data_IF_049435603621
#
_entry.id   IF_049435603621
#
_cell.length_a   1.000
_cell.length_b   1.000
_cell.length_c   1.000
_cell.angle_alpha   90.00
_cell.angle_beta   90.00
_cell.angle_gamma   90.00
#
_symmetry.space_group_name_H-M   'P 1'
#
loop_
_entity.id
_entity.type
_entity.pdbx_description
1 polymer ?
#
# COMPACT_ATOMS: atom_id res chain seq x y z
N UNK A 1 -12.25 -23.04 -14.02
CA UNK A 1 -12.15 -21.74 -13.59
C UNK A 1 -11.16 -21.18 -12.64
N UNK A 2 -10.50 -20.32 -12.60
CA UNK A 2 -9.12 -19.68 -11.81
C UNK A 2 -9.67 -19.48 -10.52
N UNK A 3 -9.23 -20.31 -10.10
CA UNK A 3 -9.67 -20.15 -8.24
C UNK A 3 -8.42 -19.62 -7.74
N UNK A 4 -7.69 -18.79 -8.48
CA UNK A 4 -6.79 -17.58 -8.42
C UNK A 4 -7.47 -16.58 -8.07
N UNK A 5 -7.53 -15.85 -6.42
CA UNK A 5 -7.57 -14.73 -5.76
C UNK A 5 -6.74 -13.83 -6.21
N UNK A 6 -7.33 -13.23 -7.55
CA UNK A 6 -6.35 -12.08 -8.27
C UNK A 6 -5.51 -10.67 -7.45
N UNK A 7 -6.47 -10.75 -6.32
CA UNK A 7 -6.14 -10.03 -5.41
C UNK A 7 -5.04 -10.13 -4.40
N UNK A 8 -4.07 -10.79 -4.33
CA UNK A 8 -3.15 -11.53 -3.27
C UNK A 8 -3.72 -11.20 -1.58
N UNK A 9 -3.11 -12.03 -1.01
CA UNK A 9 -3.64 -12.05 0.63
C UNK A 9 -4.20 -10.75 1.47
N UNK A 10 -5.00 -11.14 2.23
CA UNK A 10 -5.79 -10.28 2.55
C UNK A 10 -5.28 -8.96 3.61
N UNK A 11 -4.33 -9.93 4.27
CA UNK A 11 -3.42 -9.24 4.91
C UNK A 11 -2.40 -7.74 4.43
N UNK A 12 -1.87 -7.99 3.08
CA UNK A 12 -0.74 -7.44 2.32
C UNK A 12 -1.95 -6.44 1.68
N UNK A 13 -3.47 -6.15 1.74
CA UNK A 13 -4.25 -4.94 0.96
C UNK A 13 -4.02 -4.46 2.46
N UNK A 14 -4.39 -4.61 3.62
CA UNK A 14 -3.91 -3.48 4.57
C UNK A 14 -2.62 -2.65 4.76
N UNK A 15 -1.27 -3.31 4.90
CA UNK A 15 -0.56 -2.75 4.15
C UNK A 15 -0.80 -1.59 2.80
N UNK A 16 -1.51 -1.60 1.97
CA UNK A 16 -1.77 -1.06 0.38
C UNK A 16 -2.78 0.12 1.46
N UNK A 17 -3.49 -0.56 1.73
CA UNK A 17 -4.48 0.82 2.03
C UNK A 17 -3.88 1.53 3.00
N UNK A 18 -3.18 1.66 4.21
CA UNK A 18 -2.93 2.57 5.24
C UNK A 18 -1.40 3.20 4.27
N UNK A 19 -0.51 3.05 3.35
CA UNK A 19 -0.27 3.56 2.56
C UNK A 19 -0.60 4.70 1.12
N UNK A 20 -1.93 3.94 0.76
CA UNK A 20 -3.01 4.90 0.03
C UNK A 20 -3.62 5.78 1.02
N UNK A 21 -4.21 5.52 1.80
CA UNK A 21 -4.51 6.90 2.67
C UNK A 21 -3.02 7.82 3.31
N UNK A 22 -2.21 7.33 3.43
CA UNK A 22 -1.03 8.32 3.42
C UNK A 22 -0.60 9.13 1.97
N UNK A 23 -0.80 8.52 1.37
CA UNK A 23 -0.55 9.11 -0.30
C UNK A 23 -1.64 10.19 -0.45
N UNK A 24 -2.76 10.06 -0.12
CA UNK A 24 -4.26 10.72 -0.53
C UNK A 24 -3.80 11.92 0.34
N UNK A 25 -3.78 11.69 1.84
CA UNK A 25 -3.55 12.81 2.57
C UNK A 25 -2.48 13.63 2.19
N UNK A 26 -1.40 13.40 2.42
CA UNK A 26 -0.25 13.98 1.96
C UNK A 26 -0.12 14.48 0.69
N UNK A 27 -0.90 13.95 -0.56
CA UNK A 27 -1.11 14.71 -1.91
C UNK A 27 -2.51 16.03 -1.76
N UNK A 28 -3.24 15.79 -0.95
CA UNK A 28 -4.01 16.80 -0.66
C UNK A 28 -3.35 17.69 0.07
N UNK A 29 -2.40 17.50 1.32
CA UNK A 29 -1.60 18.55 1.87
C UNK A 29 -0.90 19.63 1.42
N UNK A 30 -0.52 19.47 0.16
CA UNK A 30 0.19 19.90 -1.13
C UNK A 30 -0.69 20.63 -2.21
N UNK A 31 -1.80 19.88 -2.53
CA UNK A 31 -2.38 20.60 -3.25
C UNK A 31 -3.50 21.99 -2.87
N UNK A 32 -3.62 21.73 -1.83
CA UNK A 32 -5.17 22.64 -1.10
C UNK A 32 -4.05 23.90 -0.90
N UNK A 33 -2.83 24.09 -0.74
CA UNK A 33 -2.18 25.17 -0.66
C UNK A 33 -1.47 24.20 0.98
N UNK A 34 0.35 24.48 1.07
CA UNK A 34 1.39 23.63 1.59
C UNK A 34 0.77 23.72 3.12
N UNK A 35 -0.20 22.48 3.14
CA UNK A 35 -0.04 22.68 4.91
C UNK A 35 1.41 21.49 5.62
N UNK A 36 2.12 21.79 6.00
CA UNK A 36 3.24 20.82 5.82
C UNK A 36 2.95 19.76 7.04
N UNK A 37 2.24 20.40 7.73
CA UNK A 37 1.70 19.16 9.40
C UNK A 37 0.76 18.04 8.79
N UNK A 38 0.11 18.59 7.46
CA UNK A 38 -1.13 16.94 6.78
C UNK A 38 -0.46 16.68 5.99
N UNK A 39 1.05 17.06 5.59
CA UNK A 39 2.07 16.18 4.60
C UNK A 39 3.00 15.53 5.59
N UNK A 40 3.16 15.88 7.02
CA UNK A 40 3.51 15.11 7.70
C UNK A 40 3.31 14.31 7.92
N UNK A 41 1.41 13.84 8.71
CA UNK A 41 0.75 12.95 8.60
C UNK A 41 0.82 11.89 7.58
N UNK A 42 0.50 12.45 6.15
CA UNK A 42 0.68 11.34 5.08
C UNK A 42 1.92 10.95 4.84
N UNK A 43 3.32 11.25 5.14
CA UNK A 43 4.24 11.13 5.24
C UNK A 43 4.53 9.60 6.34
N UNK A 44 4.33 9.56 7.48
CA UNK A 44 4.20 8.90 8.46
C UNK A 44 3.69 7.71 8.34
N UNK A 45 1.99 8.05 8.08
CA UNK A 45 1.36 6.90 7.92
C UNK A 45 1.63 6.09 6.35
N UNK A 46 2.29 6.72 4.98
CA UNK A 46 3.16 5.72 4.52
C UNK A 46 4.16 5.10 4.80
N UNK A 47 4.82 5.82 5.69
CA UNK A 47 6.20 4.74 6.54
C UNK A 47 5.79 3.43 7.33
N UNK A 48 4.40 3.64 8.04
CA UNK A 48 3.49 2.51 8.86
C UNK A 48 3.34 1.59 8.01
N UNK A 49 2.51 2.37 6.71
CA UNK A 49 2.27 1.35 6.07
C UNK A 49 3.24 0.50 5.33
N UNK A 50 4.70 1.14 5.10
CA UNK A 50 5.95 0.29 4.81
C UNK A 50 6.45 -0.50 5.90
N UNK A 51 6.40 -0.16 6.67
CA UNK A 51 6.68 -1.33 8.17
C UNK A 51 6.03 -2.23 8.00
N UNK A 52 4.23 -2.64 7.79
CA UNK A 52 4.02 -3.16 7.94
C UNK A 52 3.83 -3.98 6.41
N UNK A 53 4.10 -3.76 5.29
CA UNK A 53 4.35 -4.10 4.36
C UNK A 53 6.01 -4.99 4.22
N UNK A 54 6.84 -4.93 4.89
CA UNK A 54 7.65 -5.46 5.10
C UNK A 54 7.61 -6.42 6.09
N UNK A 55 6.45 -6.27 7.01
CA UNK A 55 6.35 -7.43 8.47
C UNK A 55 5.25 -8.55 7.71
N UNK A 56 4.71 -8.41 6.63
CA UNK A 56 3.98 -9.35 6.07
C UNK A 56 4.14 -9.90 4.89
N UNK A 57 5.67 -9.48 4.81
CA UNK A 57 6.39 -9.92 3.35
C UNK A 57 5.64 -9.74 1.99
N UNK A 58 5.23 -8.31 1.34
CA UNK A 58 3.87 -8.67 1.13
C UNK A 58 4.72 -8.70 -0.70
N UNK A 59 5.88 -8.80 -0.79
CA UNK A 59 6.78 -9.18 -1.97
C UNK A 59 6.19 -10.68 -2.68
N UNK A 60 6.22 -11.51 -0.81
CA UNK A 60 5.56 -12.69 -1.58
C UNK A 60 4.80 -13.05 -2.19
N UNK A 61 3.58 -11.70 -1.86
CA UNK A 61 2.23 -11.87 -2.55
C UNK A 61 2.13 -11.63 -4.03
N UNK A 62 3.04 -12.33 -5.00
CA UNK A 62 2.91 -11.96 -6.51
C UNK A 62 2.51 -13.30 -6.41
N UNK A 63 1.45 -13.03 -7.69
CA UNK A 63 0.76 -14.38 -8.57
C UNK A 63 1.65 -14.73 -9.53
N UNK A 64 2.35 -15.67 -9.48
CA UNK A 64 3.33 -16.45 -10.04
C UNK A 64 2.45 -16.93 -11.41
N UNK A 65 2.21 -16.75 -12.51
CA UNK A 65 1.84 -18.05 -13.44
C UNK A 65 2.72 -18.84 -13.69
N UNK A 66 2.40 -20.02 -13.83
CA UNK A 66 2.98 -21.69 -14.54
C UNK A 66 3.37 -21.23 -15.92
N UNK A 67 4.74 -22.22 -15.91
CA UNK A 67 5.43 -22.31 -17.04
C UNK A 67 4.12 -22.45 -18.44
N UNK A 68 3.98 -22.09 -19.87
CA UNK A 68 2.98 -22.31 -20.61
C UNK A 68 3.69 -23.41 -21.04
N UNK A 69 3.07 -24.75 -21.55
CA UNK A 69 3.99 -25.73 -21.95
C UNK A 69 3.61 -25.67 -23.44
#
# INVERSE_FOLDING_TARGET
MSTGSHAGRPKSWVAVAIIFVGFVVGGVGITVGPNWVVVGVGAALIAIGGIVALAVDIMTDVIVDDPRA
#
